data_IF_597415224017
#
_entry.id   IF_597415224017
#
_cell.length_a   1.000
_cell.length_b   1.000
_cell.length_c   1.000
_cell.angle_alpha   90.00
_cell.angle_beta   90.00
_cell.angle_gamma   90.00
#
_symmetry.space_group_name_H-M   'P 1'
#
loop_
_entity.id
_entity.type
_entity.pdbx_description
1 polymer ?
#
# COMPACT_ATOMS: atom_id res chain seq x y z
N UNK A 1 -14.63 -37.12 -7.86
CA UNK A 1 -13.58 -37.04 -7.78
C UNK A 1 -13.41 -36.77 -6.18
N UNK A 2 -12.65 -37.19 -5.26
CA UNK A 2 -11.95 -37.38 -3.92
C UNK A 2 -11.95 -35.19 -3.35
N UNK A 3 -12.98 -35.16 -2.76
CA UNK A 3 -13.02 -33.44 -2.35
C UNK A 3 -11.40 -33.48 -1.39
N UNK A 4 -10.67 -32.38 -1.71
CA UNK A 4 -9.79 -31.93 -0.83
C UNK A 4 -10.62 -31.36 0.39
N UNK A 5 -10.49 -32.03 1.39
CA UNK A 5 -11.15 -31.09 2.76
C UNK A 5 -9.97 -29.64 3.28
N UNK A 6 -11.14 -28.57 3.52
CA UNK A 6 -10.44 -27.50 3.68
C UNK A 6 -9.99 -27.48 5.21
N UNK A 7 -9.06 -26.97 5.68
CA UNK A 7 -9.02 -26.26 6.65
C UNK A 7 -10.48 -25.82 7.84
N UNK A 8 -10.50 -26.14 9.11
CA UNK A 8 -11.62 -26.26 9.68
C UNK A 8 -11.32 -25.39 11.09
N UNK A 9 -10.36 -24.98 11.19
CA UNK A 9 -9.69 -23.62 12.04
C UNK A 9 -9.06 -23.06 11.87
N UNK A 10 -9.18 -21.81 12.70
CA UNK A 10 -8.24 -20.45 12.22
C UNK A 10 -8.40 -20.10 13.59
N UNK A 11 -7.11 -20.14 14.39
CA UNK A 11 -6.80 -18.85 15.54
C UNK A 11 -5.83 -18.05 15.61
N UNK A 12 -6.39 -16.79 16.12
CA UNK A 12 -4.99 -16.10 16.12
C UNK A 12 -5.05 -15.47 17.84
N UNK A 13 -3.20 -15.68 18.14
CA UNK A 13 -2.71 -15.41 19.01
C UNK A 13 -2.18 -14.17 19.04
N UNK A 14 -2.62 -12.88 19.98
CA UNK A 14 -2.16 -12.00 19.38
C UNK A 14 -0.72 -11.75 20.54
N UNK A 15 0.79 -10.87 20.17
CA UNK A 15 1.28 -10.57 20.83
C UNK A 15 1.89 -9.35 21.00
N UNK A 16 2.77 -9.22 21.85
CA UNK A 16 3.21 -7.84 22.30
C UNK A 16 3.24 -6.88 21.05
N UNK A 17 2.62 -5.78 21.02
CA UNK A 17 2.56 -4.69 19.86
C UNK A 17 1.57 -5.25 18.85
N UNK A 18 1.67 -4.60 17.41
CA UNK A 18 1.44 -4.87 16.43
C UNK A 18 1.57 -6.62 15.75
N UNK A 19 1.55 -6.89 16.48
CA UNK A 19 2.03 -8.66 15.79
C UNK A 19 1.44 -9.72 16.61
N UNK A 20 0.40 -10.82 15.45
CA UNK A 20 -0.20 -11.86 16.06
C UNK A 20 0.43 -13.64 15.34
N UNK A 21 0.34 -14.17 16.01
CA UNK A 21 0.45 -15.93 15.11
C UNK A 21 -0.87 -16.07 14.82
N UNK A 22 -0.94 -16.66 13.92
CA UNK A 22 -2.21 -17.00 13.29
C UNK A 22 -2.30 -18.63 12.41
N UNK A 23 -2.77 -19.44 13.11
CA UNK A 23 -2.77 -20.83 13.06
C UNK A 23 -3.79 -21.46 12.20
N UNK A 24 -3.40 -22.34 11.24
CA UNK A 24 -4.54 -22.75 10.22
C UNK A 24 -4.24 -24.12 10.30
N UNK A 25 -5.21 -24.55 10.77
CA UNK A 25 -5.44 -26.49 10.59
C UNK A 25 -6.55 -27.13 10.43
N UNK A 26 -6.86 -28.76 10.00
CA UNK A 26 -5.55 -28.99 9.28
C UNK A 26 -6.26 -28.91 8.10
N UNK A 27 -4.79 -28.48 7.21
CA UNK A 27 -4.65 -28.58 6.37
C UNK A 27 -4.11 -29.79 5.35
N UNK A 28 -4.57 -30.25 4.19
CA UNK A 28 -4.40 -31.13 3.60
C UNK A 28 -2.51 -31.11 2.77
N UNK A 29 -2.19 -32.45 3.01
CA UNK A 29 -0.54 -32.50 2.65
C UNK A 29 -0.28 -31.41 1.81
N UNK A 30 0.51 -30.84 1.77
CA UNK A 30 0.95 -29.57 0.81
C UNK A 30 0.40 -28.46 0.53
N UNK A 31 -0.79 -27.83 1.25
CA UNK A 31 -1.70 -27.09 0.96
C UNK A 31 -1.21 -25.93 2.78
N UNK A 32 -0.69 -26.02 3.52
CA UNK A 32 0.02 -25.39 4.32
C UNK A 32 0.81 -24.52 3.57
N UNK A 33 2.16 -25.06 2.93
CA UNK A 33 3.00 -24.58 2.01
C UNK A 33 2.21 -23.29 0.73
N UNK A 34 1.48 -24.50 0.01
CA UNK A 34 0.23 -23.74 -0.56
C UNK A 34 0.01 -22.05 -0.54
N UNK A 35 -1.16 -22.14 0.84
CA UNK A 35 -1.68 -21.09 1.28
C UNK A 35 -0.39 -20.05 2.62
N UNK A 36 0.57 -20.53 2.70
CA UNK A 36 1.91 -19.66 3.30
C UNK A 36 2.42 -19.00 2.13
N UNK A 37 2.69 -19.68 1.28
CA UNK A 37 3.38 -19.05 0.11
C UNK A 37 2.40 -17.68 -0.32
N UNK A 38 1.13 -18.02 -0.71
CA UNK A 38 0.30 -16.96 -1.36
C UNK A 38 -0.31 -16.03 -0.22
N UNK A 39 -0.67 -16.59 0.69
CA UNK A 39 -0.64 -14.73 1.40
C UNK A 39 0.94 -14.61 2.15
N UNK A 40 1.82 -15.25 2.14
CA UNK A 40 2.78 -13.93 2.34
C UNK A 40 3.16 -13.00 1.31
N UNK A 41 2.97 -13.45 -0.02
CA UNK A 41 3.50 -12.63 -1.36
C UNK A 41 2.09 -11.43 -1.02
N UNK A 42 0.97 -11.70 -0.95
CA UNK A 42 -0.48 -10.49 -0.99
C UNK A 42 -0.05 -9.77 0.23
N UNK A 43 -0.04 -10.30 1.47
CA UNK A 43 0.30 -9.12 2.98
C UNK A 43 1.46 -8.42 2.61
N UNK A 44 2.74 -8.66 2.10
CA UNK A 44 3.63 -7.84 1.79
C UNK A 44 3.37 -6.65 0.56
N UNK A 45 2.67 -7.10 -0.84
CA UNK A 45 2.86 -6.31 -1.73
C UNK A 45 1.28 -5.61 -1.92
N UNK A 46 0.05 -6.29 -1.98
CA UNK A 46 -1.29 -5.92 -2.26
C UNK A 46 -1.84 -5.21 -1.20
N UNK A 47 -2.26 -5.42 -0.04
CA UNK A 47 -2.94 -4.62 1.54
C UNK A 47 -2.81 -3.01 0.57
N UNK A 48 -4.22 -2.23 1.10
CA UNK A 48 -4.07 -0.94 1.08
C UNK A 48 -3.34 -0.24 2.20
N UNK A 49 -2.71 0.56 2.00
CA UNK A 49 -1.97 1.65 3.23
C UNK A 49 -1.81 3.21 2.93
N UNK A 50 -1.35 3.78 3.86
CA UNK A 50 -1.24 5.64 3.27
C UNK A 50 0.55 5.42 3.54
N UNK A 51 1.07 6.67 3.01
CA UNK A 51 2.66 6.63 3.09
C UNK A 51 2.27 8.45 2.28
N UNK A 52 3.44 9.00 3.14
CA UNK A 52 3.67 10.28 2.82
C UNK A 52 4.15 10.01 1.47
N UNK A 53 4.17 11.09 0.01
CA UNK A 53 4.78 11.01 -1.10
C UNK A 53 5.51 12.13 -1.83
N UNK A 54 5.28 13.27 -0.57
CA UNK A 54 6.05 14.16 -0.86
C UNK A 54 6.05 15.33 -0.01
N UNK A 55 7.20 15.87 0.32
CA UNK A 55 7.47 16.90 1.28
C UNK A 55 7.55 18.50 1.13
N UNK A 56 7.01 19.63 1.50
CA UNK A 56 7.86 20.76 0.68
C UNK A 56 7.96 21.55 2.46
N UNK A 57 9.83 21.70 2.59
CA UNK A 57 9.94 22.71 3.58
C UNK A 57 10.53 24.06 3.13
N UNK A 58 9.83 25.20 3.71
CA UNK A 58 10.21 26.29 3.29
C UNK A 58 11.31 27.07 3.78
N UNK A 59 12.21 27.04 2.39
CA UNK A 59 13.64 27.80 2.40
C UNK A 59 14.23 26.82 2.03
N UNK A 60 13.80 25.75 1.40
CA UNK A 60 14.97 24.43 1.15
C UNK A 60 13.83 24.49 -0.55
N UNK A 61 15.23 24.04 -1.21
CA UNK A 61 15.01 23.70 -2.84
C UNK A 61 14.94 22.50 -3.21
N UNK A 62 15.98 21.30 -2.51
CA UNK A 62 16.05 20.36 -2.97
C UNK A 62 16.78 19.86 -1.45
N UNK A 63 16.76 18.14 -1.45
CA UNK A 63 17.19 17.55 -0.21
C UNK A 63 18.57 17.55 0.43
N UNK A 64 19.69 17.94 -0.52
CA UNK A 64 20.98 17.62 0.03
C UNK A 64 20.67 19.01 0.92
N UNK A 65 20.57 19.80 1.51
CA UNK A 65 20.56 21.24 2.33
C UNK A 65 20.44 20.84 3.35
N UNK A 66 21.03 22.19 4.40
CA UNK A 66 21.16 21.38 5.94
C UNK A 66 20.02 22.83 5.93
N UNK A 67 19.31 22.63 7.99
CA UNK A 67 18.68 23.55 7.88
C UNK A 67 19.25 24.50 9.12
N UNK A 68 19.43 25.57 9.46
CA UNK A 68 19.95 26.65 9.97
C UNK A 68 18.73 26.11 11.54
N UNK A 69 19.69 25.95 12.50
CA UNK A 69 18.62 25.72 13.87
C UNK A 69 18.52 24.15 14.16
N UNK A 70 18.56 23.07 13.11
CA UNK A 70 18.45 22.11 13.22
C UNK A 70 19.10 21.29 13.44
N UNK A 71 19.20 20.15 14.27
CA UNK A 71 20.41 18.75 14.33
C UNK A 71 20.17 17.94 13.15
N UNK A 72 19.40 17.54 12.74
CA UNK A 72 19.20 16.83 11.24
C UNK A 72 19.15 17.70 10.31
N UNK A 73 19.48 17.09 9.06
CA UNK A 73 19.77 17.44 7.61
C UNK A 73 18.66 16.76 7.06
N UNK A 74 18.33 17.79 5.29
CA UNK A 74 16.71 17.34 5.35
C UNK A 74 16.85 16.12 4.44
N UNK A 75 17.89 15.28 4.24
CA UNK A 75 18.27 13.87 4.14
C UNK A 75 17.30 12.85 5.41
N UNK A 76 18.07 13.29 6.62
CA UNK A 76 17.76 12.54 8.01
C UNK A 76 16.34 12.82 8.09
N UNK A 77 15.63 13.85 7.80
CA UNK A 77 14.03 14.40 8.16
C UNK A 77 12.91 13.56 7.18
N UNK A 78 13.48 13.20 5.62
CA UNK A 78 13.41 13.11 4.91
C UNK A 78 13.19 11.13 5.24
N UNK A 79 14.33 10.60 5.74
CA UNK A 79 14.28 9.35 6.25
C UNK A 79 13.50 8.98 7.54
N UNK A 80 13.06 9.93 8.47
CA UNK A 80 12.47 9.96 9.66
C UNK A 80 10.57 10.03 9.04
N UNK A 81 10.42 10.76 8.08
CA UNK A 81 9.64 10.98 7.46
C UNK A 81 8.96 9.65 6.89
N UNK A 82 9.73 9.14 6.20
CA UNK A 82 9.54 7.75 5.57
C UNK A 82 8.96 6.28 6.77
N UNK A 83 8.83 6.78 7.85
CA UNK A 83 8.96 6.17 9.15
C UNK A 83 7.54 6.38 9.88
N UNK A 84 6.93 7.72 9.27
CA UNK A 84 5.35 8.06 9.72
C UNK A 84 4.28 6.80 9.10
N UNK A 85 3.53 6.83 9.89
CA UNK A 85 2.52 5.93 9.58
C UNK A 85 1.05 5.99 9.81
N UNK A 86 0.83 6.05 8.90
CA UNK A 86 -0.93 7.00 8.61
C UNK A 86 -1.45 5.85 8.59
N UNK A 87 -2.98 6.52 8.55
CA UNK A 87 -4.02 6.02 8.52
C UNK A 87 -5.24 7.46 7.73
N UNK A 88 -4.95 7.43 6.28
CA UNK A 88 -6.03 7.92 5.45
C UNK A 88 -7.23 7.68 4.84
N UNK A 89 -8.29 8.17 5.77
CA UNK A 89 -9.71 7.88 4.75
C UNK A 89 -10.27 8.92 3.67
N UNK A 90 -9.33 9.81 3.27
CA UNK A 90 -9.94 10.08 1.90
C UNK A 90 -9.52 9.42 1.06
N UNK A 91 -9.72 9.32 -0.55
CA UNK A 91 -9.49 8.53 -1.30
C UNK A 91 -8.41 9.37 -2.50
N UNK A 92 -8.73 10.97 -2.19
CA UNK A 92 -7.54 11.67 -2.33
C UNK A 92 -6.56 12.13 -1.63
N UNK A 93 -5.66 12.75 -2.47
CA UNK A 93 -4.24 13.04 -1.72
C UNK A 93 -4.40 13.91 -0.56
N UNK A 94 -4.13 14.20 0.58
CA UNK A 94 -4.46 15.21 1.40
C UNK A 94 -2.97 15.98 1.87
N UNK A 95 -3.47 16.90 2.24
CA UNK A 95 -2.00 17.99 2.33
C UNK A 95 -2.10 17.82 4.11
N UNK A 96 -0.57 17.20 4.80
CA UNK A 96 -1.20 17.70 6.44
C UNK A 96 0.34 19.19 6.73
N UNK A 97 0.31 19.41 7.22
CA UNK A 97 0.96 21.02 8.13
C UNK A 97 2.19 20.38 9.16
N UNK A 98 3.24 20.82 9.11
CA UNK A 98 4.17 21.06 10.21
C UNK A 98 4.28 22.46 10.95
N UNK A 99 3.42 23.29 11.71
CA UNK A 99 4.32 24.70 12.04
C UNK A 99 4.69 24.37 13.34
N UNK A 100 6.26 24.28 13.69
CA UNK A 100 7.20 24.10 15.10
C UNK A 100 8.05 25.31 15.13
N UNK A 101 7.92 26.10 16.34
CA UNK A 101 8.97 27.30 16.68
C UNK A 101 9.71 26.96 18.21
N UNK A 102 11.00 27.47 17.49
CA UNK A 102 11.71 27.35 19.42
C UNK A 102 12.46 25.81 19.65
N UNK A 103 12.97 25.68 20.32
CA UNK A 103 13.96 24.63 20.62
C UNK A 103 13.45 23.67 21.27
N UNK A 104 13.05 22.74 20.61
CA UNK A 104 12.23 21.45 21.05
C UNK A 104 12.53 19.84 20.17
N UNK A 105 11.58 19.23 20.75
CA UNK A 105 12.14 17.77 19.97
C UNK A 105 10.62 17.68 19.29
N UNK A 106 10.85 17.39 18.16
CA UNK A 106 9.46 17.73 17.01
C UNK A 106 9.25 15.88 16.79
N UNK A 107 7.98 15.15 16.96
CA UNK A 107 7.67 14.46 16.75
C UNK A 107 6.33 14.02 15.81
N UNK A 108 6.61 13.05 15.46
CA UNK A 108 4.90 12.81 14.37
C UNK A 108 3.96 13.27 14.97
N UNK A 109 3.75 13.14 16.12
CA UNK A 109 2.43 14.00 17.04
C UNK A 109 2.08 14.94 16.59
N UNK A 110 3.20 16.42 16.33
CA UNK A 110 3.32 17.58 16.25
C UNK A 110 2.65 18.04 14.95
N UNK A 111 2.31 17.01 14.17
CA UNK A 111 1.57 16.89 12.56
C UNK A 111 0.47 18.10 13.09
N UNK A 112 0.05 18.37 12.38
CA UNK A 112 -1.06 19.14 11.88
C UNK A 112 -2.12 18.21 11.24
N UNK A 113 -3.00 17.24 11.72
CA UNK A 113 -3.76 16.54 10.51
C UNK A 113 -5.17 17.08 10.70
N UNK A 114 -5.61 16.59 9.61
CA UNK A 114 -7.49 17.09 9.46
C UNK A 114 -8.05 15.49 10.16
N UNK A 115 -9.47 15.56 10.12
CA UNK A 115 -10.33 14.84 10.55
C UNK A 115 -10.00 12.93 8.96
N UNK A 116 -9.33 13.58 7.99
CA UNK A 116 -9.10 12.60 6.99
C UNK A 116 -7.71 11.39 7.52
N UNK A 117 -7.10 12.29 8.32
CA UNK A 117 -5.62 11.17 8.57
C UNK A 117 -5.49 11.10 9.84
N UNK A 118 -4.97 10.01 10.27
CA UNK A 118 -4.37 9.42 11.91
C UNK A 118 -3.17 9.08 11.86
N UNK A 119 -2.08 9.75 12.82
CA UNK A 119 -1.03 9.46 13.07
C UNK A 119 -0.93 8.05 13.60
N UNK A 120 -0.62 6.80 13.83
CA UNK A 120 -0.28 5.62 14.20
C UNK A 120 0.90 5.66 15.07
N UNK A 121 2.02 6.18 14.98
CA UNK A 121 3.01 6.54 15.64
C UNK A 121 3.56 8.10 16.33
N UNK A 122 2.71 8.20 16.90
CA UNK A 122 2.67 9.83 17.56
C UNK A 122 4.18 10.08 18.15
N UNK A 123 4.66 8.95 18.66
CA UNK A 123 5.85 9.32 19.52
C UNK A 123 7.87 9.01 18.48
N UNK A 124 7.01 9.13 17.18
CA UNK A 124 8.56 8.91 16.31
C UNK A 124 9.39 10.40 16.04
N UNK A 125 10.43 9.69 16.36
CA UNK A 125 11.20 11.56 16.03
C UNK A 125 11.20 11.76 15.10
N UNK A 126 11.14 12.70 14.51
CA UNK A 126 11.46 13.52 13.38
C UNK A 126 12.25 14.64 13.04
N UNK A 127 12.84 15.30 13.92
CA UNK A 127 14.13 16.15 13.66
C UNK A 127 14.05 16.97 15.40
N UNK A 128 14.78 17.99 15.67
CA UNK A 128 15.20 18.85 16.64
C UNK A 128 15.47 19.94 16.33
N UNK A 129 15.04 20.74 16.85
CA UNK A 129 15.24 22.26 16.78
C UNK A 129 16.14 22.95 18.11
N UNK A 130 17.17 23.77 18.02
CA UNK A 130 17.96 23.97 18.88
C UNK A 130 17.95 25.34 19.36
N UNK A 131 18.19 26.07 18.08
CA UNK A 131 17.92 27.39 18.72
C UNK A 131 16.01 27.84 18.71
N UNK A 132 16.28 28.85 19.96
CA UNK A 132 14.56 29.20 20.22
C UNK A 132 14.24 30.33 18.98
N UNK A 133 15.12 30.47 18.22
CA UNK A 133 14.56 31.39 16.87
C UNK A 133 14.33 30.24 15.64
N UNK A 134 14.71 29.28 16.01
CA UNK A 134 14.13 28.34 14.70
C UNK A 134 12.72 28.27 14.59
N UNK A 135 12.68 28.04 13.04
CA UNK A 135 11.21 27.94 13.13
C UNK A 135 11.13 26.72 11.63
N UNK A 136 10.18 26.28 11.60
CA UNK A 136 10.04 25.09 10.75
C UNK A 136 8.51 24.85 10.18
N UNK A 137 8.35 25.47 9.28
CA UNK A 137 7.10 25.53 8.21
C UNK A 137 7.28 24.95 6.99
N UNK A 138 6.86 23.10 7.07
CA UNK A 138 7.12 22.54 6.10
C UNK A 138 5.30 21.73 5.72
N UNK A 139 4.95 21.06 4.61
CA UNK A 139 3.67 20.72 4.41
C UNK A 139 4.44 19.61 3.78
N UNK A 140 3.60 18.55 3.68
CA UNK A 140 3.43 16.95 3.35
C UNK A 140 2.26 16.31 2.43
N UNK A 141 2.12 15.88 1.49
CA UNK A 141 1.63 15.32 1.02
C UNK A 141 1.41 13.61 0.99
N UNK A 142 0.01 13.50 1.52
CA UNK A 142 0.13 11.98 2.17
C UNK A 142 -1.48 11.43 1.24
N UNK A 143 -0.96 9.84 1.00
CA UNK A 143 -2.21 9.22 -0.05
C UNK A 143 -2.08 8.16 0.44
N UNK A 144 -3.26 7.52 -0.22
CA UNK A 144 -3.82 5.85 -0.19
C UNK A 144 -2.78 5.51 -1.33
N UNK A 145 -2.59 4.14 -0.95
CA UNK A 145 -1.93 3.68 -1.86
C UNK A 145 -1.56 2.05 -1.67
N UNK A 146 -0.47 1.30 -2.69
CA UNK A 146 -0.50 -0.39 -2.43
C UNK A 146 1.20 -0.24 -2.39
N UNK A 147 1.52 -1.56 -1.72
CA UNK A 147 2.96 -1.72 -1.91
C UNK A 147 3.83 -0.49 -1.83
N UNK A 148 4.93 -0.53 -2.53
CA UNK A 148 6.11 0.52 -2.36
C UNK A 148 5.96 0.63 -3.84
N UNK A 149 6.16 1.91 -4.04
CA UNK A 149 6.32 2.72 -5.42
C UNK A 149 7.33 3.91 -4.88
N UNK A 150 8.16 3.75 -5.77
CA UNK A 150 9.95 4.70 -5.43
C UNK A 150 9.50 5.63 -6.62
N UNK A 151 10.47 6.93 -5.95
CA UNK A 151 9.98 8.12 -6.64
C UNK A 151 9.98 8.16 -8.67
N UNK A 152 11.15 7.18 -8.84
CA UNK A 152 11.30 7.47 -10.63
C UNK A 152 9.78 6.41 -11.02
N UNK A 153 9.14 5.80 -10.47
CA UNK A 153 8.35 4.49 -10.92
C UNK A 153 6.75 5.82 -11.07
N UNK A 154 7.01 6.89 -10.44
CA UNK A 154 5.73 7.86 -10.49
C UNK A 154 5.65 8.49 -11.69
N UNK A 155 4.51 8.46 -12.13
CA UNK A 155 4.30 9.63 -13.02
C UNK A 155 4.91 11.08 -12.94
N UNK A 156 5.53 11.83 -13.56
CA UNK A 156 5.74 12.91 -13.51
C UNK A 156 4.59 14.32 -13.22
N UNK A 157 4.11 13.60 -11.98
CA UNK A 157 3.39 14.81 -11.60
C UNK A 157 4.07 16.00 -11.33
N UNK A 158 3.61 17.13 -11.96
CA UNK A 158 4.32 18.56 -12.27
C UNK A 158 4.28 18.82 -10.86
N UNK A 159 5.51 18.30 -9.99
CA UNK A 159 5.28 18.91 -8.83
C UNK A 159 6.09 20.36 -8.70
N UNK A 160 5.19 21.35 -7.99
CA UNK A 160 5.51 22.27 -7.58
C UNK A 160 7.10 22.55 -7.66
N UNK A 161 8.03 24.10 -7.51
CA UNK A 161 9.71 24.38 -7.39
C UNK A 161 9.52 24.04 -6.11
N UNK A 162 10.33 23.82 -5.40
CA UNK A 162 10.79 23.17 -3.56
C UNK A 162 10.18 22.10 -3.37
N UNK A 163 8.97 21.63 -3.90
CA UNK A 163 8.44 20.30 -3.56
C UNK A 163 9.67 19.38 -4.03
N UNK A 164 10.16 18.39 -2.49
CA UNK A 164 10.83 16.92 -2.58
C UNK A 164 9.54 15.61 -2.79
N UNK A 165 10.01 15.25 -3.64
CA UNK A 165 9.74 13.71 -4.07
C UNK A 165 9.75 12.54 -2.86
N UNK A 166 9.25 11.87 -2.56
CA UNK A 166 9.62 10.82 -1.00
C UNK A 166 9.23 9.22 -1.77
N UNK A 167 9.51 8.28 -1.69
CA UNK A 167 9.37 6.99 -1.83
C UNK A 167 8.32 6.69 -0.53
N UNK A 168 7.45 5.87 -1.22
CA UNK A 168 5.79 5.75 -0.80
C UNK A 168 5.77 4.23 -0.26
N UNK A 169 6.06 4.28 0.96
CA UNK A 169 5.76 2.82 1.52
C UNK A 169 4.59 2.57 2.02
N UNK A 170 3.41 2.11 1.09
CA UNK A 170 2.43 1.74 1.85
C UNK A 170 1.61 0.38 2.26
N UNK A 171 2.45 -0.17 2.40
CA UNK A 171 2.04 -1.48 2.81
C UNK A 171 2.41 -1.37 4.64
N UNK A 172 1.34 -1.68 4.83
CA UNK A 172 0.83 -1.97 6.58
C UNK A 172 1.60 -2.70 6.85
N UNK A 173 1.81 -4.28 6.59
CA UNK A 173 2.65 -5.45 6.77
C UNK A 173 4.10 -4.75 7.09
N UNK A 174 4.75 -5.03 7.78
CA UNK A 174 6.22 -4.62 8.37
C UNK A 174 7.04 -6.05 7.84
N UNK A 175 6.29 -7.14 8.81
CA UNK A 175 7.35 -8.90 8.49
C UNK A 175 6.30 -9.65 8.57
N UNK A 176 6.03 -10.79 7.55
CA UNK A 176 5.63 -11.65 7.72
C UNK A 176 6.47 -13.52 7.74
N UNK A 177 6.39 -13.98 8.52
CA UNK A 177 6.68 -15.55 8.40
C UNK A 177 5.90 -16.56 8.58
N UNK A 178 6.35 -17.74 8.11
CA UNK A 178 5.19 -18.78 8.38
C UNK A 178 6.18 -20.22 8.60
N UNK A 179 5.21 -21.16 9.38
CA UNK A 179 5.92 -22.03 9.67
C UNK A 179 4.37 -23.36 8.84
N UNK A 180 4.95 -24.55 8.53
CA UNK A 180 4.40 -26.00 8.40
C UNK A 180 4.92 -26.93 8.95
N UNK A 181 4.02 -27.82 9.67
CA UNK A 181 4.40 -28.94 10.68
C UNK A 181 2.89 -29.96 10.41
N UNK A 182 3.71 -31.22 10.31
CA UNK A 182 2.54 -32.01 10.23
C UNK A 182 1.81 -32.20 12.04
N UNK A 183 0.29 -32.37 11.46
CA UNK A 183 -0.14 -33.02 12.55
C UNK A 183 -1.66 -34.26 12.06
N UNK A 184 -1.91 -34.59 13.40
CA UNK A 184 -2.25 -36.41 13.41
C UNK A 184 -3.46 -35.46 13.10
N UNK A 185 -4.84 -35.88 12.02
CA UNK A 185 -6.03 -36.56 12.21
C UNK A 185 -6.65 -37.72 12.27
N UNK A 186 -6.98 -38.23 12.82
CA UNK A 186 -7.37 -39.65 13.04
C UNK A 186 -6.23 -40.37 13.23
N UNK A 187 -6.23 -40.97 12.18
CA UNK A 187 -5.43 -42.23 12.23
C UNK A 187 -4.34 -41.60 10.93
N UNK A 188 -4.58 -40.81 10.25
CA UNK A 188 -3.42 -39.96 9.19
C UNK A 188 -2.42 -38.86 9.99
N UNK A 189 -0.78 -38.70 9.85
CA UNK A 189 -0.31 -37.81 10.28
C UNK A 189 0.37 -36.91 9.55
N UNK A 190 -0.20 -36.81 8.12
CA UNK A 190 0.44 -35.82 7.00
C UNK A 190 -0.38 -34.95 6.96
N UNK A 191 -1.31 -34.57 7.53
CA UNK A 191 -1.93 -33.23 7.52
C UNK A 191 -1.26 -32.32 8.18
N UNK A 192 -1.15 -31.07 7.31
CA UNK A 192 -0.78 -29.67 7.93
C UNK A 192 -0.88 -28.92 8.85
N UNK A 193 -0.13 -28.24 9.51
CA UNK A 193 -0.36 -26.88 10.30
C UNK A 193 0.07 -25.90 9.94
N UNK A 194 -0.02 -24.70 9.25
CA UNK A 194 0.28 -23.72 9.03
C UNK A 194 0.34 -22.53 9.73
N UNK A 195 1.12 -21.99 10.45
CA UNK A 195 1.68 -21.01 11.30
C UNK A 195 2.50 -19.62 10.75
N UNK A 196 1.02 -18.56 11.01
CA UNK A 196 1.91 -17.05 10.14
C UNK A 196 2.07 -16.35 11.51
N UNK A 197 3.48 -15.84 11.08
CA UNK A 197 3.85 -14.88 12.28
C UNK A 197 3.79 -13.53 11.60
N UNK A 198 2.44 -12.67 12.09
CA UNK A 198 2.64 -11.46 11.01
C UNK A 198 2.19 -9.97 11.99
N UNK A 199 3.45 -9.13 11.36
CA UNK A 199 3.91 -7.75 12.38
C UNK A 199 3.31 -6.67 11.25
N UNK A 200 2.25 -5.61 12.23
CA UNK A 200 1.76 -4.66 11.37
C UNK A 200 2.17 -2.98 11.74
N UNK A 201 2.12 -2.17 10.97
CA UNK A 201 2.33 -0.91 11.88
C UNK A 201 1.17 -0.20 12.63
N UNK A 202 -0.10 -1.40 12.94
CA UNK A 202 -1.24 -0.53 13.99
C UNK A 202 -2.29 -0.16 12.81
N UNK A 203 -2.31 -0.07 11.44
CA UNK A 203 -3.18 0.67 10.92
C UNK A 203 -4.58 -0.40 10.49
N UNK A 204 -4.02 -1.86 10.49
CA UNK A 204 -4.66 -2.74 10.39
C UNK A 204 -3.97 -4.06 11.21
N UNK A 205 -5.05 -4.72 12.24
CA UNK A 205 -4.86 -5.65 12.86
C UNK A 205 -4.06 -7.12 12.29
N UNK A 206 -2.91 -7.29 12.54
CA UNK A 206 -2.35 -9.07 11.72
C UNK A 206 -3.26 -9.97 11.54
N UNK A 207 -4.61 -9.99 11.97
CA UNK A 207 -5.83 -11.16 11.78
C UNK A 207 -6.84 -10.35 10.70
N UNK A 208 -6.73 -9.16 10.46
CA UNK A 208 -7.53 -8.33 9.66
C UNK A 208 -6.68 -8.45 7.80
N UNK A 209 -5.12 -8.12 8.53
CA UNK A 209 -4.24 -8.18 7.11
C UNK A 209 -4.53 -9.61 6.43
N UNK A 210 -4.27 -10.80 7.56
CA UNK A 210 -4.51 -11.83 6.64
C UNK A 210 -6.00 -12.18 5.78
N UNK A 211 -7.42 -12.06 6.55
CA UNK A 211 -8.54 -11.96 5.85
C UNK A 211 -8.78 -11.07 4.53
N UNK A 212 -8.05 -9.44 4.56
CA UNK A 212 -8.12 -9.06 3.46
C UNK A 212 -6.98 -9.84 2.47
N UNK A 213 -6.13 -10.06 2.66
CA UNK A 213 -5.27 -10.67 1.90
C UNK A 213 -5.98 -11.69 1.21
N UNK A 214 -6.40 -12.78 1.88
CA UNK A 214 -7.24 -13.68 1.58
C UNK A 214 -8.36 -13.68 0.48
N UNK A 215 -9.12 -12.04 1.20
CA UNK A 215 -10.44 -12.01 0.21
C UNK A 215 -9.44 -11.81 -1.41
N UNK A 216 -8.52 -10.82 -1.60
CA UNK A 216 -7.58 -10.38 -2.39
C UNK A 216 -7.35 -11.74 -3.26
N UNK A 217 -6.94 -12.64 -2.83
CA UNK A 217 -6.23 -14.48 -3.63
C UNK A 217 -7.35 -14.89 -3.97
N UNK A 218 -8.59 -14.88 -3.09
CA UNK A 218 -9.80 -15.29 -4.01
C UNK A 218 -10.70 -14.15 -5.04
N UNK A 219 -10.27 -13.40 -5.07
CA UNK A 219 -11.12 -12.59 -6.34
C UNK A 219 -10.44 -12.89 -7.48
N UNK A 220 -9.21 -12.91 -7.15
CA UNK A 220 -8.23 -13.12 -8.51
C UNK A 220 -8.42 -14.77 -8.97
N UNK A 221 -8.62 -15.84 -8.36
CA UNK A 221 -8.85 -16.59 -8.76
C UNK A 221 -10.40 -17.00 -9.04
N UNK A 222 -11.28 -16.11 -8.48
CA UNK A 222 -12.51 -16.18 -9.28
C UNK A 222 -12.59 -15.97 -11.04
N UNK A 223 -12.05 -14.86 -10.94
CA UNK A 223 -11.55 -14.55 -12.84
C UNK A 223 -11.14 -16.17 -13.38
N UNK A 224 -10.28 -16.61 -12.91
CA UNK A 224 -10.08 -18.03 -13.09
C UNK A 224 -10.43 -18.98 -13.37
N UNK A 225 -11.55 -19.36 -12.66
CA UNK A 225 -12.78 -20.34 -12.79
C UNK A 225 -14.12 -19.85 -13.36
N UNK A 226 -13.48 -18.28 -13.97
CA UNK A 226 -14.88 -17.85 -15.47
C UNK A 226 -16.06 -17.17 -14.49
N UNK A 227 -16.03 -16.96 -13.16
CA UNK A 227 -16.70 -16.18 -12.18
C UNK A 227 -16.61 -14.86 -12.46
N UNK A 228 -17.39 -13.66 -13.00
CA UNK A 228 -17.25 -12.20 -13.13
C UNK A 228 -16.60 -11.79 -11.51
N UNK A 229 -15.13 -11.17 -11.68
CA UNK A 229 -14.23 -10.86 -10.58
C UNK A 229 -15.13 -9.58 -10.23
N UNK A 230 -14.81 -8.53 -9.35
CA UNK A 230 -14.60 -7.34 -9.29
C UNK A 230 -14.54 -6.41 -9.78
N UNK A 231 -15.43 -6.08 -10.34
CA UNK A 231 -15.25 -4.87 -11.39
C UNK A 231 -15.16 -3.30 -10.65
N UNK A 232 -13.53 -3.09 -10.62
CA UNK A 232 -12.71 -2.44 -10.22
C UNK A 232 -11.82 -2.10 -11.72
N UNK A 233 -12.75 -0.57 -11.85
CA UNK A 233 -12.05 0.15 -13.29
C UNK A 233 -10.83 -0.23 -12.95
N UNK A 234 -10.02 -0.54 -14.92
CA UNK A 234 -8.37 -0.45 -14.70
C UNK A 234 -8.27 1.25 -15.23
N UNK A 235 -7.47 1.54 -14.01
CA UNK A 235 -7.08 3.44 -14.80
C UNK A 235 -6.35 2.72 -15.63
N UNK A 236 -6.46 2.73 -16.85
CA UNK A 236 -5.82 3.22 -18.14
C UNK A 236 -5.84 4.55 -18.17
N UNK A 237 -4.49 5.12 -17.87
CA UNK A 237 -4.10 6.68 -18.01
C UNK A 237 -3.49 6.59 -19.39
N UNK A 238 -4.48 6.45 -20.61
CA UNK A 238 -3.62 6.23 -21.67
C UNK A 238 -3.46 8.13 -21.63
N UNK A 239 -2.63 7.90 -22.00
CA UNK A 239 -1.49 9.09 -22.65
C UNK A 239 -1.56 9.15 -24.07
N UNK A 240 -2.81 10.09 -24.27
CA UNK A 240 -2.90 11.05 -25.35
C UNK A 240 -3.69 12.52 -25.33
N UNK A 241 -3.28 13.00 -24.74
CA UNK A 241 -3.33 14.25 -25.30
C UNK A 241 -2.44 15.57 -25.69
N UNK A 242 -1.64 15.07 -26.90
CA UNK A 242 -0.86 16.36 -27.29
C UNK A 242 -0.97 15.75 -28.96
N UNK A 243 -1.79 16.20 -29.62
CA UNK A 243 -1.12 16.72 -30.72
C UNK A 243 -2.61 17.88 -31.46
N UNK A 244 -2.13 18.90 -32.28
CA UNK A 244 -2.76 19.99 -32.72
C UNK A 244 -4.21 20.16 -33.43
N UNK A 245 -4.62 20.68 -32.97
CA UNK A 245 -5.95 21.48 -33.85
C UNK A 245 -4.90 22.02 -35.37
N UNK A 246 -5.51 21.78 -36.51
CA UNK A 246 -5.97 22.28 -37.84
C UNK A 246 -6.78 21.41 -38.33
N UNK A 247 -7.95 22.31 -38.82
CA UNK A 247 -8.44 22.36 -40.02
C UNK A 247 -9.05 20.87 -40.17
N UNK A 248 -10.42 21.08 -40.57
CA UNK A 248 -11.29 20.98 -41.84
C UNK A 248 -12.20 19.24 -41.85
N UNK A 249 -13.66 19.11 -41.99
CA UNK A 249 -13.88 18.66 -42.23
C UNK A 249 -14.03 17.18 -43.20
N UNK A 250 -14.34 16.17 -43.61
CA UNK A 250 -15.27 15.34 -44.08
C UNK A 250 -16.17 14.51 -43.84
N UNK A 251 -17.24 14.21 -43.35
CA UNK A 251 -18.62 13.12 -43.59
C UNK A 251 -18.18 11.77 -43.10
N UNK A 252 -19.38 11.27 -41.96
CA UNK A 252 -19.57 10.01 -41.66
C UNK A 252 -19.57 9.09 -42.46
N UNK A 253 -18.99 7.73 -42.02
CA UNK A 253 -19.28 6.27 -42.93
C UNK A 253 -19.33 5.39 -41.69
N UNK A 254 -20.90 4.95 -41.24
CA UNK A 254 -20.98 4.02 -40.53
C UNK A 254 -21.18 2.33 -41.24
N UNK A 255 -20.16 1.66 -40.57
CA UNK A 255 -20.18 0.37 -41.34
C UNK A 255 -20.50 -0.55 -40.42
N UNK A 256 -21.84 -0.69 -40.20
CA UNK A 256 -22.32 -2.08 -39.87
C UNK A 256 -22.00 -3.33 -39.97
N UNK A 257 -21.51 -4.43 -39.42
CA UNK A 257 -20.76 -5.92 -40.08
C UNK A 257 -22.68 -6.77 -40.09
N UNK A 258 -23.18 -7.03 -41.08
CA UNK A 258 -23.62 -8.09 -41.56
C UNK A 258 -23.56 -9.35 -42.28
N UNK A 259 -23.44 -10.38 -41.96
CA UNK A 259 -22.75 -11.64 -42.67
C UNK A 259 -22.95 -11.95 -44.22
N UNK A 260 -22.16 -13.18 -44.56
CA UNK A 260 -21.54 -13.59 -45.81
C UNK A 260 -22.44 -14.56 -45.76
N UNK A 261 -23.63 -14.45 -47.10
CA UNK A 261 -24.18 -15.89 -47.74
C UNK A 261 -23.35 -15.99 -48.98
N UNK A 262 -23.56 -17.74 -49.21
CA UNK A 262 -22.58 -18.67 -49.86
C UNK A 262 -22.85 -18.09 -51.91
N UNK A 263 -22.22 -18.41 -52.50
CA UNK A 263 -22.31 -18.31 -53.99
C UNK A 263 -22.23 -19.82 -54.68
N UNK A 264 -23.28 -20.43 -54.89
CA UNK A 264 -23.40 -21.62 -56.10
C UNK A 264 -23.01 -21.10 -57.02
N UNK A 265 -22.43 -21.90 -58.08
CA UNK A 265 -22.41 -22.23 -59.52
C UNK A 265 -22.62 -21.71 -60.36
N UNK A 266 -22.62 -21.15 -62.01
CA UNK A 266 -22.12 -22.18 -62.39
C UNK A 266 -20.78 -22.69 -63.25
#
# INVERSE_FOLDING_TARGET
MEQIPLPQNITSEELAGARARIVIEPCYPGYGTTLGNALRRVLLSSLPGAAVTAIKINGVDHEFSSLPGVVEDVVDILLNIKQVRLKVFSAEPVKINLKVTGEKKVTAGDLQVTSDVKVLNPDLHLMTLTDKKASIDMELIVQQGRGYIPVEARDKEKLDIGVIAVDAIYTPVKRVGYTVDNVRVGQITNYEKLTLDVETDGGLTPLQAVKEASKIIIDHFKVVIGEPGREEKIITETADDFTDNTAESVEAKVIKKRGRPKKETE
#
